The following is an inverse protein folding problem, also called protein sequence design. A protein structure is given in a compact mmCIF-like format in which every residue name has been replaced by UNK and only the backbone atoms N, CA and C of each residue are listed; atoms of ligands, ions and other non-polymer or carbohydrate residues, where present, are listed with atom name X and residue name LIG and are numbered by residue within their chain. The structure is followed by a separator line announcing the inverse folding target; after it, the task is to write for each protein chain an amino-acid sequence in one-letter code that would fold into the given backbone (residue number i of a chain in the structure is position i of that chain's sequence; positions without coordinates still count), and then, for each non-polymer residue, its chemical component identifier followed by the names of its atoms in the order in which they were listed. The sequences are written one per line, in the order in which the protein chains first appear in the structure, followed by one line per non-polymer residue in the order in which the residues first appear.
data_IF_143043751083
#
_entry.id   IF_143043751083
#
_cell.length_a   1.000
_cell.length_b   1.000
_cell.length_c   1.000
_cell.angle_alpha   90.00
_cell.angle_beta   90.00
_cell.angle_gamma   90.00
#
_symmetry.space_group_name_H-M   'P 1'
#
loop_
_entity.id
_entity.type
_entity.pdbx_description
1 polymer ?
#
# COMPACT_ATOMS: atom_id res chain seq x y z
N UNK A 1 11.70 -2.39 12.69
CA UNK A 1 11.95 -2.69 10.69
C UNK A 1 10.85 -3.46 10.43
N UNK A 2 9.76 -3.08 9.43
CA UNK A 2 9.12 -3.78 8.35
C UNK A 2 9.76 -3.94 7.38
N UNK A 3 9.08 -4.78 6.85
CA UNK A 3 9.02 -4.99 5.36
C UNK A 3 8.04 -5.24 4.76
N UNK A 4 7.79 -4.84 2.93
CA UNK A 4 6.38 -4.38 2.26
C UNK A 4 5.58 -6.14 2.63
N UNK A 5 5.76 -6.95 3.18
CA UNK A 5 4.82 -7.89 3.54
C UNK A 5 4.08 -7.20 5.05
N UNK A 6 5.00 -7.28 5.95
CA UNK A 6 4.48 -6.49 7.15
C UNK A 6 3.28 -5.29 7.24
N UNK A 7 3.74 -4.35 6.11
CA UNK A 7 2.99 -2.89 5.44
C UNK A 7 1.82 -3.58 5.26
N UNK A 8 1.80 -4.62 3.80
CA UNK A 8 0.62 -5.33 3.31
C UNK A 8 -0.35 -5.34 4.34
N UNK A 9 0.14 -6.59 5.29
CA UNK A 9 -0.39 -7.09 6.66
C UNK A 9 -0.81 -5.96 7.33
N UNK A 10 -0.69 -4.95 7.66
CA UNK A 10 -0.95 -3.75 8.37
C UNK A 10 -1.98 -2.97 7.87
N UNK A 11 -2.06 -3.10 5.99
CA UNK A 11 -2.98 -2.58 5.50
C UNK A 11 -4.60 -3.07 5.94
N UNK A 12 -3.75 -4.27 5.88
CA UNK A 12 -5.18 -5.79 5.59
C UNK A 12 -6.17 -4.97 7.44
N UNK A 13 -5.15 -4.89 8.23
CA UNK A 13 -5.62 -4.83 9.42
C UNK A 13 -6.40 -3.54 9.32
N UNK A 14 -6.09 -2.39 9.13
CA UNK A 14 -7.07 -1.17 8.89
C UNK A 14 -7.98 -1.18 8.30
N UNK A 15 -7.77 -1.94 6.79
CA UNK A 15 -8.77 -2.46 6.46
C UNK A 15 -10.67 -3.03 6.84
N UNK A 16 -9.96 -4.07 7.66
CA UNK A 16 -10.93 -4.64 8.40
C UNK A 16 -11.81 -3.68 9.95
N UNK A 17 -10.83 -3.09 10.05
CA UNK A 17 -11.46 -2.22 11.07
C UNK A 17 -12.38 -1.11 10.24
N UNK A 18 -11.96 -0.43 8.92
CA UNK A 18 -12.92 0.37 8.59
C UNK A 18 -14.07 0.32 8.26
N UNK A 19 -14.42 -1.15 8.31
CA UNK A 19 -15.92 -1.13 7.96
C UNK A 19 -17.55 -0.69 8.73
N UNK A 20 -16.82 -0.12 10.08
CA UNK A 20 -17.78 -0.10 10.83
C UNK A 20 -17.66 1.14 11.53
N UNK A 21 -16.64 1.84 11.07
CA UNK A 21 -15.93 3.58 11.53
C UNK A 21 -16.64 4.45 10.60
N UNK A 22 -16.86 5.19 11.49
CA UNK A 22 -17.29 6.76 11.16
C UNK A 22 -16.77 8.02 11.89
N UNK A 23 -16.51 8.63 11.32
CA UNK A 23 -16.16 10.89 11.55
C UNK A 23 -14.42 9.89 12.02
N UNK A 24 -13.98 11.19 13.26
CA UNK A 24 -12.41 11.13 13.30
C UNK A 24 -11.83 9.29 13.24
N UNK A 25 -12.88 8.68 13.82
CA UNK A 25 -12.11 7.05 13.59
C UNK A 25 -11.42 6.80 12.34
N UNK A 26 -12.87 6.96 11.50
CA UNK A 26 -12.58 6.83 10.04
C UNK A 26 -11.37 7.06 9.67
N UNK A 27 -11.65 8.04 9.94
CA UNK A 27 -10.03 9.13 9.37
C UNK A 27 -8.84 8.79 9.97
N UNK A 28 -8.71 8.07 10.95
CA UNK A 28 -7.69 7.61 11.82
C UNK A 28 -6.92 6.47 10.65
N UNK A 29 -7.88 5.82 10.76
CA UNK A 29 -7.66 4.20 10.51
C UNK A 29 -7.41 4.59 8.69
N UNK A 30 -8.65 5.25 8.04
CA UNK A 30 -8.13 5.58 6.72
C UNK A 30 -6.61 6.30 6.29
N UNK A 31 -5.99 7.10 7.47
CA UNK A 31 -4.89 7.40 7.35
C UNK A 31 -3.74 6.38 7.36
N UNK A 32 -3.60 5.80 8.44
CA UNK A 32 -2.53 4.20 8.57
C UNK A 32 -3.02 3.58 7.60
N UNK A 33 -3.98 3.32 6.66
CA UNK A 33 -4.08 2.44 6.31
C UNK A 33 -3.04 3.23 4.50
N UNK A 34 -3.40 4.38 4.12
CA UNK A 34 -2.90 5.05 3.16
C UNK A 34 -0.95 4.99 3.73
N UNK A 35 -0.74 4.94 4.72
CA UNK A 35 0.54 5.05 5.31
C UNK A 35 1.38 3.85 4.94
N UNK A 36 0.57 2.61 5.40
CA UNK A 36 0.98 1.49 5.11
C UNK A 36 0.66 0.92 3.88
N UNK A 37 -0.04 0.93 3.18
CA UNK A 37 0.00 0.73 1.27
C UNK A 37 1.10 1.84 0.86
N UNK A 38 1.06 2.85 0.92
CA UNK A 38 2.18 3.73 0.23
C UNK A 38 3.92 2.74 0.85
N UNK A 39 3.78 2.91 2.04
CA UNK A 39 5.43 2.63 2.06
C UNK A 39 5.48 0.78 1.66
N UNK A 40 4.59 -0.36 1.89
CA UNK A 40 4.38 -1.45 1.22
C UNK A 40 4.87 -0.92 -0.56
N UNK A 41 4.75 -0.14 -1.26
CA UNK A 41 5.04 0.39 -2.41
C UNK A 41 6.31 0.59 -2.63
N UNK A 42 6.70 1.52 -1.51
CA UNK A 42 8.20 2.11 -1.29
C UNK A 42 9.04 0.98 -1.43
N UNK A 43 8.89 -0.03 -0.38
CA UNK A 43 9.80 -1.18 0.08
C UNK A 43 9.99 -2.16 -1.47
N UNK A 44 8.77 -2.21 -2.17
CA UNK A 44 9.00 -3.08 -3.16
C UNK A 44 9.64 -2.29 -4.29
N UNK A 45 9.95 -0.71 -4.36
CA UNK A 45 10.45 0.04 -5.66
C UNK A 45 12.08 -0.20 -4.87
N UNK A 46 12.05 0.19 -3.75
CA UNK A 46 13.32 -0.02 -2.96
C UNK A 46 13.99 -1.54 -3.28
N UNK A 47 13.44 -2.30 -3.12
CA UNK A 47 14.01 -3.93 -3.42
C UNK A 47 14.11 -3.88 -4.85
N UNK A 48 13.81 -3.39 -6.36
CA UNK A 48 13.92 -3.19 -7.33
C UNK A 48 15.26 -2.53 -7.60
N UNK A 49 15.26 -1.55 -6.93
CA UNK A 49 16.54 -0.38 -6.69
C UNK A 49 17.78 -1.26 -6.08
N UNK A 50 17.61 -2.03 -5.37
CA UNK A 50 18.86 -2.77 -4.89
C UNK A 50 19.22 -3.78 -5.74
N UNK A 51 18.27 -4.33 -6.44
CA UNK A 51 19.53 -4.78 -7.67
C UNK A 51 19.52 -4.08 -9.17
N UNK A 52 19.64 -2.83 -8.76
CA UNK A 52 20.13 -2.27 -9.69
C UNK A 52 21.84 -2.42 -10.45
N UNK A 53 22.64 -2.75 -9.36
CA UNK A 53 23.81 -2.89 -9.90
C UNK A 53 24.26 -4.02 -10.74
N UNK A 54 25.19 -4.55 -11.32
CA UNK A 54 25.52 -5.66 -12.35
C UNK A 54 26.24 -7.19 -11.78
N UNK A 55 26.67 -6.83 -10.40
CA UNK A 55 27.54 -8.40 -9.64
C UNK A 55 26.14 -9.20 -9.71
N UNK A 56 25.12 -8.88 -9.83
CA UNK A 56 24.27 -10.02 -9.57
C UNK A 56 23.01 -10.20 -11.15
N UNK A 57 24.17 -9.97 -11.91
CA UNK A 57 23.41 -9.93 -13.65
C UNK A 57 22.95 -11.71 -13.85
N UNK A 58 21.85 -11.71 -13.88
CA UNK A 58 21.34 -13.39 -14.44
C UNK A 58 20.37 -13.58 -14.08
N UNK A 59 19.64 -14.88 -14.51
CA UNK A 59 18.02 -15.39 -14.38
C UNK A 59 17.79 -14.88 -12.71
N UNK A 60 17.77 -15.05 -11.71
CA UNK A 60 18.10 -14.66 -10.60
C UNK A 60 17.39 -13.41 -10.38
N UNK A 61 18.27 -12.02 -10.66
CA UNK A 61 18.05 -11.05 -10.72
C UNK A 61 16.50 -10.93 -11.80
N UNK A 62 16.78 -11.47 -13.21
CA UNK A 62 15.65 -10.71 -13.86
C UNK A 62 14.38 -11.92 -13.47
N UNK A 63 14.55 -12.62 -12.47
CA UNK A 63 13.37 -13.64 -11.81
C UNK A 63 12.93 -12.37 -10.76
N UNK A 64 13.44 -11.81 -9.64
CA UNK A 64 13.08 -11.67 -8.83
C UNK A 64 12.25 -10.12 -9.61
N UNK A 65 13.11 -9.57 -9.83
CA UNK A 65 12.91 -7.95 -10.28
C UNK A 65 11.32 -8.19 -11.03
N UNK A 66 11.12 -9.15 -11.92
CA UNK A 66 9.72 -9.90 -12.37
C UNK A 66 8.72 -9.60 -11.45
N UNK A 67 9.03 -10.75 -10.45
CA UNK A 67 8.40 -10.90 -9.07
C UNK A 67 7.90 -9.57 -8.65
N UNK A 68 9.02 -9.02 -7.94
CA UNK A 68 8.77 -7.68 -6.98
C UNK A 68 8.15 -6.32 -8.05
N UNK A 69 8.11 -6.08 -9.68
CA UNK A 69 7.73 -5.39 -10.14
C UNK A 69 5.96 -5.70 -10.24
N UNK A 70 5.93 -6.78 -10.56
CA UNK A 70 4.42 -7.33 -10.20
C UNK A 70 3.65 -7.24 -9.22
N UNK A 71 4.15 -7.27 -7.81
CA UNK A 71 4.07 -6.42 -6.89
C UNK A 71 3.74 -5.27 -6.89
N UNK A 72 4.38 -4.59 -6.58
CA UNK A 72 4.36 -3.11 -6.76
C UNK A 72 3.11 -2.62 -7.48
N UNK A 73 3.17 -3.02 -9.61
CA UNK A 73 1.46 -2.59 -9.84
C UNK A 73 0.55 -3.21 -9.17
N UNK A 74 0.35 -4.22 -8.43
CA UNK A 74 -1.11 -4.62 -7.60
C UNK A 74 -0.98 -3.70 -6.23
N UNK A 75 0.02 -3.63 -5.78
CA UNK A 75 0.34 -2.51 -4.37
C UNK A 75 -0.25 -0.72 -4.76
N UNK A 76 0.43 -0.56 -5.87
CA UNK A 76 -0.16 1.02 -7.01
C UNK A 76 -1.47 0.62 -6.91
N UNK A 77 -1.79 -0.16 -7.65
CA UNK A 77 -3.58 -0.13 -7.78
C UNK A 77 -4.68 0.19 -6.73
N UNK A 78 -4.29 -0.99 -5.41
CA UNK A 78 -4.55 -0.78 -4.05
C UNK A 78 -4.63 0.24 -3.45
N UNK A 79 -3.68 1.21 -3.87
CA UNK A 79 -3.43 2.53 -3.17
C UNK A 79 -4.72 3.21 -3.62
N UNK A 80 -4.33 3.40 -5.19
CA UNK A 80 -5.49 4.09 -5.71
C UNK A 80 -6.73 3.54 -5.55
N UNK A 81 -7.21 2.46 -5.32
CA UNK A 81 -8.37 2.08 -4.84
C UNK A 81 -9.08 2.73 -3.37
N UNK A 82 -7.69 2.65 -2.43
CA UNK A 82 -7.81 3.31 -1.28
C UNK A 82 -7.71 4.55 -1.11
N UNK A 83 -7.17 5.54 -2.04
CA UNK A 83 -7.81 6.99 -2.13
C UNK A 83 -8.88 7.42 -2.23
N UNK A 84 -9.76 6.54 -3.84
CA UNK A 84 -11.10 6.75 -4.25
C UNK A 84 -11.69 6.29 -2.99
N UNK A 85 -11.98 5.28 -2.53
CA UNK A 85 -12.31 4.91 -1.57
C UNK A 85 -12.38 5.71 -0.26
N UNK A 86 -11.67 6.66 0.32
CA UNK A 86 -11.24 7.83 1.29
C UNK A 86 -11.88 8.93 0.80
N UNK A 87 -11.74 9.32 -0.78
CA UNK A 87 -12.21 10.71 -1.41
C UNK A 87 -14.14 10.52 -1.62
N UNK A 88 -14.33 9.17 -1.44
CA UNK A 88 -15.60 9.33 -1.42
C UNK A 88 -16.47 9.28 -0.25
N UNK A 89 -15.82 8.28 1.21
CA UNK A 89 -16.39 8.67 2.58
C UNK A 89 -16.20 10.26 3.16
N UNK A 90 -15.14 10.55 2.46
CA UNK A 90 -15.07 12.59 2.84
C UNK A 90 -15.98 12.97 2.67
N UNK A 91 -16.98 12.62 1.24
CA UNK A 91 -18.06 13.36 0.15
C UNK A 91 -19.01 13.27 1.32
N UNK A 92 -19.27 11.93 1.52
CA UNK A 92 -20.67 11.80 2.51
C UNK A 92 -20.54 12.29 3.52
N UNK A 93 -19.51 12.33 4.36
CA UNK A 93 -19.88 12.96 5.96
C UNK A 93 -20.08 14.56 5.60
N UNK A 94 -19.59 15.62 4.71
CA UNK A 94 -19.97 16.90 4.05
C UNK A 94 -21.13 16.97 4.34
N UNK A 95 -22.03 16.14 3.78
CA UNK A 95 -23.35 16.29 3.04
C UNK A 95 -24.37 15.78 4.52
N UNK A 96 -24.49 15.51 6.20
CA UNK A 96 -24.86 15.87 7.53
C UNK A 96 -24.93 16.66 8.08
N UNK A 97 -26.17 17.57 8.43
CA UNK A 97 -26.27 18.70 8.74
C UNK A 97 -26.53 18.06 10.35
#
# INVERSE_FOLDING_TARGET
MGNGVNRLDQSVKELTVLGGLEGDKFEWHMSNLQTWVSAALTDENMCVEGFADRTMDGPVKVGVRRRVVYVAKITSNALALVQRFAAKHARVGRHHP
#
